data_IF_995649194703
#
_entry.id   IF_995649194703
#
_cell.length_a   1.000
_cell.length_b   1.000
_cell.length_c   1.000
_cell.angle_alpha   90.00
_cell.angle_beta   90.00
_cell.angle_gamma   90.00
#
_symmetry.space_group_name_H-M   'P 1'
#
loop_
_entity.id
_entity.type
_entity.pdbx_description
1 polymer ?
#
# COMPACT_ATOMS: atom_id res chain seq x y z
N UNK A 1 -19.55 -15.27 -4.56
CA UNK A 1 -20.23 -14.56 -3.83
C UNK A 1 -19.40 -13.71 -3.12
N UNK A 2 -19.76 -12.43 -2.67
CA UNK A 2 -19.05 -11.25 -1.86
C UNK A 2 -19.30 -11.52 -0.46
N UNK A 3 -18.01 -11.45 0.18
CA UNK A 3 -18.12 -12.01 1.75
C UNK A 3 -17.16 -10.28 2.06
N UNK A 4 -17.82 -10.05 3.39
CA UNK A 4 -16.78 -8.97 3.82
C UNK A 4 -15.72 -9.80 5.14
N UNK A 5 -14.84 -9.60 4.94
CA UNK A 5 -13.21 -10.07 5.34
C UNK A 5 -13.27 -9.45 6.70
N UNK A 6 -14.01 -8.41 7.09
CA UNK A 6 -13.33 -7.27 8.39
C UNK A 6 -14.61 -6.54 8.18
N UNK A 7 -15.42 -6.48 9.53
CA UNK A 7 -16.97 -5.41 9.75
C UNK A 7 -16.53 -4.98 11.04
N UNK A 8 -16.88 -3.02 10.67
CA UNK A 8 -16.62 -2.17 11.38
C UNK A 8 -15.36 -1.31 11.70
N UNK A 9 -15.04 -1.74 10.03
CA UNK A 9 -13.82 -0.73 9.60
C UNK A 9 -14.11 0.18 8.41
N UNK A 10 -13.07 1.37 8.57
CA UNK A 10 -12.93 2.07 7.69
C UNK A 10 -11.93 2.01 6.89
N UNK A 11 -11.80 0.74 5.66
CA UNK A 11 -10.45 0.74 5.01
C UNK A 11 -10.81 1.06 3.84
N UNK A 12 -9.40 1.18 3.49
CA UNK A 12 -9.04 1.85 1.83
C UNK A 12 -7.74 0.90 1.27
N UNK A 13 -7.32 0.78 0.49
CA UNK A 13 -6.03 0.34 -0.52
C UNK A 13 -5.84 -1.02 -0.12
N UNK A 14 -6.99 -1.97 0.56
CA UNK A 14 -6.42 -3.28 1.27
C UNK A 14 -5.64 -4.25 0.50
N UNK A 15 -4.10 -4.59 0.73
CA UNK A 15 -3.39 -5.38 0.25
C UNK A 15 -3.30 -6.94 0.80
N UNK A 16 -4.15 -7.91 0.55
CA UNK A 16 -3.45 -9.09 1.11
C UNK A 16 -2.28 -9.75 0.59
N UNK A 17 -1.73 -9.99 1.95
CA UNK A 17 -0.43 -10.79 1.27
C UNK A 17 -0.16 -12.31 2.20
N UNK A 18 0.19 -13.42 1.64
CA UNK A 18 0.21 -14.47 2.26
C UNK A 18 2.15 -14.82 2.61
N UNK A 19 2.78 -14.83 3.84
CA UNK A 19 3.85 -14.72 4.34
C UNK A 19 4.02 -15.71 5.78
N UNK A 20 4.87 -16.53 5.84
CA UNK A 20 5.42 -17.53 6.78
C UNK A 20 3.75 -18.03 7.72
N UNK A 21 3.17 -19.01 6.30
CA UNK A 21 1.86 -19.48 6.98
C UNK A 21 0.90 -18.90 7.49
N UNK A 22 1.11 -17.46 7.06
CA UNK A 22 -0.14 -16.12 7.79
C UNK A 22 -0.58 -15.32 6.57
N UNK A 23 -1.46 -14.51 6.76
CA UNK A 23 -2.33 -13.41 6.11
C UNK A 23 -2.16 -12.22 6.49
N UNK A 24 -1.70 -11.34 5.84
CA UNK A 24 -1.30 -10.29 6.39
C UNK A 24 -2.01 -9.21 5.94
N UNK A 25 -3.28 -8.18 6.14
CA UNK A 25 -3.62 -7.02 5.40
C UNK A 25 -2.88 -5.98 5.69
N UNK A 26 -2.30 -5.27 4.88
CA UNK A 26 -2.08 -4.01 4.97
C UNK A 26 -2.65 -2.79 4.15
N UNK A 27 -3.55 -1.60 5.19
CA UNK A 27 -4.38 -1.01 4.74
C UNK A 27 -4.08 0.48 4.98
N UNK A 28 -5.25 1.36 4.63
CA UNK A 28 -5.29 2.71 5.49
C UNK A 28 -6.72 2.79 5.94
N UNK A 29 -6.12 3.40 6.86
CA UNK A 29 -7.80 3.58 7.69
C UNK A 29 -8.39 4.80 7.90
N UNK A 30 -9.68 5.13 8.16
CA UNK A 30 -9.96 6.85 8.40
C UNK A 30 -9.82 6.59 9.74
N UNK A 31 -9.06 7.23 10.58
CA UNK A 31 -9.28 7.40 11.90
C UNK A 31 -9.61 8.92 11.91
N UNK A 32 -10.69 9.45 12.44
CA UNK A 32 -10.89 10.74 13.02
C UNK A 32 -10.59 11.82 12.10
N UNK A 33 -10.16 11.44 11.10
CA UNK A 33 -10.51 12.57 10.32
C UNK A 33 -11.08 12.45 8.61
N UNK A 34 -11.29 13.50 7.83
CA UNK A 34 -12.73 13.78 6.89
C UNK A 34 -11.99 12.71 5.72
N UNK A 35 -10.79 12.45 5.35
CA UNK A 35 -10.14 11.78 4.29
C UNK A 35 -9.81 10.59 4.73
N UNK A 36 -9.47 9.54 3.99
CA UNK A 36 -8.39 8.29 4.63
C UNK A 36 -6.89 8.97 5.37
N UNK A 37 -6.96 8.05 6.20
CA UNK A 37 -5.38 8.64 6.94
C UNK A 37 -4.26 7.92 6.13
N UNK A 38 -3.01 8.94 5.86
CA UNK A 38 -2.08 8.70 5.50
C UNK A 38 -1.35 7.34 5.83
N UNK A 39 -1.46 6.76 7.00
CA UNK A 39 -0.89 5.82 8.13
C UNK A 39 -1.17 4.08 7.66
N UNK A 40 0.02 3.41 7.45
CA UNK A 40 -0.41 2.12 7.18
C UNK A 40 -0.56 1.30 9.04
N UNK A 41 -1.16 0.26 8.44
CA UNK A 41 -2.08 -0.49 9.31
C UNK A 41 -1.80 -2.20 9.27
N UNK A 42 -1.39 -2.87 10.20
CA UNK A 42 -1.21 -4.59 9.10
C UNK A 42 -2.64 -5.20 10.33
N UNK A 43 -2.57 -6.08 9.82
CA UNK A 43 -3.81 -6.43 9.96
C UNK A 43 -3.14 -8.59 10.00
N UNK A 44 -3.33 -9.53 11.23
CA UNK A 44 -2.82 -11.05 10.30
C UNK A 44 -4.10 -11.88 10.72
N UNK A 45 -3.96 -13.32 10.22
CA UNK A 45 -4.54 -14.43 10.36
C UNK A 45 -4.62 -15.28 9.15
N UNK A 46 -5.29 -16.83 10.00
CA UNK A 46 -4.70 -17.41 9.22
C UNK A 46 -5.29 -18.03 7.98
N UNK A 47 -6.40 -17.40 7.84
CA UNK A 47 -7.68 -17.62 6.46
C UNK A 47 -7.66 -16.33 6.04
N UNK A 48 -7.73 -15.96 4.93
CA UNK A 48 -8.02 -14.52 4.10
C UNK A 48 -9.49 -14.26 4.27
N UNK A 49 -10.30 -15.49 3.98
CA UNK A 49 -11.75 -15.13 3.99
C UNK A 49 -12.28 -15.60 5.83
N UNK A 50 -11.44 -15.63 6.12
CA UNK A 50 -11.81 -15.87 7.75
C UNK A 50 -12.27 -14.09 8.28
N UNK A 51 -12.98 -14.57 9.02
CA UNK A 51 -13.24 -13.27 9.91
C UNK A 51 -12.32 -12.84 11.34
N UNK A 52 -11.05 -13.65 11.41
CA UNK A 52 -10.44 -13.24 12.36
C UNK A 52 -9.45 -12.81 12.32
N UNK A 53 -9.10 -11.42 12.26
CA UNK A 53 -7.96 -10.44 12.44
C UNK A 53 -7.43 -9.96 13.53
N UNK A 54 -5.70 -10.26 13.73
CA UNK A 54 -5.36 -10.14 14.62
C UNK A 54 -4.70 -8.80 14.29
N UNK A 55 -5.23 -7.42 15.42
CA UNK A 55 -4.28 -6.39 15.04
C UNK A 55 -2.71 -6.62 15.40
N UNK A 56 -2.43 -5.80 14.82
CA UNK A 56 -0.65 -5.35 14.70
C UNK A 56 -0.63 -4.38 15.66
N UNK A 57 0.12 -5.48 16.80
CA UNK A 57 0.79 -4.33 18.27
C UNK A 57 1.22 -2.93 17.76
N UNK A 58 2.08 -2.82 16.56
CA UNK A 58 2.86 -1.35 16.38
C UNK A 58 1.53 -0.59 15.79
N UNK A 59 0.97 -1.25 15.13
CA UNK A 59 -0.34 -0.22 14.79
C UNK A 59 -0.55 1.07 15.24
N UNK A 60 -0.23 2.35 14.34
CA UNK A 60 0.06 2.45 13.22
C UNK A 60 1.51 1.98 12.84
N UNK A 61 1.68 1.30 12.02
CA UNK A 61 3.13 0.78 11.61
C UNK A 61 4.02 1.93 11.68
N UNK A 62 3.89 3.13 10.73
CA UNK A 62 4.49 3.88 10.44
C UNK A 62 3.76 5.23 10.98
N UNK A 63 4.56 6.40 11.47
CA UNK A 63 4.15 7.19 12.20
C UNK A 63 4.81 8.66 11.75
N UNK A 64 5.37 8.79 11.11
CA UNK A 64 6.69 10.06 10.92
C UNK A 64 6.89 10.22 9.07
N UNK A 65 5.80 9.53 8.23
CA UNK A 65 6.00 9.98 7.22
C UNK A 65 4.26 10.57 6.44
N UNK A 66 4.43 11.80 5.79
CA UNK A 66 3.10 11.90 5.10
C UNK A 66 3.24 11.39 3.98
N UNK A 67 1.66 10.41 3.82
CA UNK A 67 1.38 9.49 3.09
C UNK A 67 1.96 8.30 2.92
N UNK A 68 1.61 7.12 3.34
CA UNK A 68 2.09 5.41 3.30
C UNK A 68 1.12 4.86 2.81
N UNK A 69 -0.10 4.99 2.32
CA UNK A 69 -1.04 4.34 1.56
C UNK A 69 -0.87 3.12 0.95
N UNK A 70 -1.11 2.05 1.13
CA UNK A 70 -1.13 0.84 -0.19
C UNK A 70 -0.79 1.03 -1.56
N UNK A 71 -0.08 0.93 -2.60
CA UNK A 71 0.00 1.13 -4.38
C UNK A 71 -0.35 0.35 -5.37
N UNK A 72 -0.52 -0.98 -4.64
CA UNK A 72 -0.55 -2.40 -5.12
C UNK A 72 -0.29 -3.39 -4.51
N UNK A 73 0.15 -4.51 -5.17
CA UNK A 73 0.29 -5.75 -4.74
C UNK A 73 1.96 -5.55 -4.04
N UNK A 74 2.10 -6.75 -3.14
CA UNK A 74 3.55 -6.92 -2.34
C UNK A 74 4.14 -7.37 -3.70
N UNK A 75 4.80 -7.33 -3.72
CA UNK A 75 5.95 -8.03 -4.97
C UNK A 75 7.33 -9.08 -4.36
N UNK A 76 7.18 -10.02 -4.59
CA UNK A 76 8.31 -10.90 -3.81
C UNK A 76 9.31 -10.92 -5.39
N UNK A 77 11.08 -10.31 -4.79
CA UNK A 77 11.26 -10.52 -6.28
C UNK A 77 12.93 -10.69 -5.52
N UNK A 78 13.93 -11.67 -5.60
CA UNK A 78 15.72 -11.48 -5.64
C UNK A 78 15.48 -11.73 -4.22
N UNK A 79 14.35 -12.28 -3.31
CA UNK A 79 14.95 -12.57 -1.61
C UNK A 79 14.30 -11.28 -1.00
N UNK A 80 13.87 -10.49 -2.00
CA UNK A 80 13.50 -8.66 -1.39
C UNK A 80 11.59 -8.76 -1.50
N UNK A 81 11.33 -8.52 -0.05
CA UNK A 81 9.93 -7.90 -0.36
C UNK A 81 9.52 -6.67 -0.39
N UNK A 82 8.72 -5.91 -1.72
CA UNK A 82 8.85 -4.96 -1.90
C UNK A 82 7.21 -4.58 -1.80
N UNK A 83 6.83 -3.45 -1.02
CA UNK A 83 5.37 -3.15 -1.10
C UNK A 83 5.49 -1.85 -1.63
N UNK A 84 4.97 -1.26 -2.97
CA UNK A 84 4.61 -0.46 -3.07
C UNK A 84 3.70 0.68 -2.46
N UNK A 85 4.11 1.97 -2.33
CA UNK A 85 3.65 2.90 -1.07
C UNK A 85 3.40 4.81 -1.78
N UNK A 86 2.32 5.14 -1.90
CA UNK A 86 2.61 6.01 -2.06
C UNK A 86 2.75 7.11 -1.86
N UNK A 87 3.78 7.92 -2.87
CA UNK A 87 3.94 9.07 -1.97
C UNK A 87 3.86 10.43 -2.18
N UNK A 88 2.76 11.14 -1.54
CA UNK A 88 2.03 12.57 -1.63
C UNK A 88 2.80 13.43 -1.13
N UNK A 89 4.26 13.34 -0.51
CA UNK A 89 4.85 14.79 0.19
C UNK A 89 5.07 16.10 -0.52
N UNK A 90 5.01 16.00 -2.39
CA UNK A 90 4.73 16.65 -2.82
C UNK A 90 3.58 17.38 -3.38
N UNK A 91 2.66 16.62 -3.74
CA UNK A 91 1.87 16.74 -4.16
C UNK A 91 1.01 15.18 -3.73
N UNK A 92 -0.80 15.11 -3.97
CA UNK A 92 -1.09 13.94 -3.46
C UNK A 92 -1.01 13.20 -5.43
N UNK A 93 -0.47 12.09 -5.55
CA UNK A 93 0.17 11.35 -6.55
C UNK A 93 1.47 12.38 -6.58
N UNK A 94 2.13 12.94 -6.29
CA UNK A 94 3.32 12.83 -6.45
C UNK A 94 4.59 12.05 -7.47
N UNK A 95 4.59 10.92 -6.16
CA UNK A 95 5.79 9.51 -7.26
C UNK A 95 5.06 8.48 -6.34
N UNK A 96 5.67 7.17 -6.93
CA UNK A 96 5.35 6.20 -5.59
C UNK A 96 6.57 5.57 -4.88
N UNK A 97 6.80 4.83 -4.05
CA UNK A 97 7.99 4.14 -3.57
C UNK A 97 7.88 2.77 -3.26
N UNK A 98 8.75 2.33 -3.77
CA UNK A 98 9.13 0.62 -3.41
C UNK A 98 9.95 0.59 -1.99
N UNK A 99 8.97 0.09 -1.02
CA UNK A 99 9.44 -0.05 0.17
C UNK A 99 9.98 -1.89 0.59
N UNK A 100 11.19 -1.71 1.15
CA UNK A 100 11.92 -3.38 1.37
C UNK A 100 11.19 -3.23 2.64
N UNK A 101 10.13 -3.92 2.63
CA UNK A 101 10.18 -4.75 4.17
C UNK A 101 11.63 -5.97 4.34
N UNK A 102 12.21 -5.19 5.30
CA UNK A 102 13.15 -6.33 6.00
C UNK A 102 13.14 -6.62 6.92
N UNK A 103 11.44 -6.78 8.35
CA UNK A 103 11.19 -7.47 9.28
C UNK A 103 9.66 -7.25 9.15
N UNK A 104 8.98 -8.33 9.22
CA UNK A 104 7.55 -8.78 9.12
C UNK A 104 7.42 -10.15 9.89
N UNK A 105 6.95 -9.54 11.14
CA UNK A 105 6.37 -10.91 12.17
C UNK A 105 5.30 -10.30 13.46
N UNK A 106 4.34 -11.25 14.34
CA UNK A 106 3.30 -10.59 14.67
C UNK A 106 3.47 -9.33 15.48
N UNK A 107 4.63 -9.50 15.54
CA UNK A 107 5.25 -8.35 16.88
C UNK A 107 6.28 -7.23 16.31
N UNK A 108 6.71 -7.31 15.08
CA UNK A 108 7.86 -6.65 14.22
C UNK A 108 7.65 -5.88 13.20
N UNK A 109 7.22 -4.87 12.67
CA UNK A 109 6.99 -4.84 11.26
C UNK A 109 8.62 -3.17 10.72
N UNK A 110 9.02 -3.61 10.33
CA UNK A 110 10.25 -2.83 9.36
C UNK A 110 9.95 -2.81 8.00
N UNK A 111 10.70 -1.49 7.61
CA UNK A 111 10.56 -1.59 6.11
C UNK A 111 11.72 -0.05 6.07
N UNK A 112 12.32 -0.23 4.70
CA UNK A 112 13.36 0.89 4.62
C UNK A 112 12.72 1.16 2.88
N UNK A 113 13.33 2.54 1.98
CA UNK A 113 12.86 3.02 1.37
C UNK A 113 14.07 2.25 0.21
N UNK A 114 13.36 1.48 -0.70
CA UNK A 114 14.42 0.47 -1.61
C UNK A 114 14.76 1.53 -2.64
N UNK A 115 13.68 2.46 -3.21
CA UNK A 115 13.83 2.49 -4.54
C UNK A 115 12.24 4.02 -4.68
N UNK A 116 12.54 5.38 -4.99
CA UNK A 116 11.38 6.16 -5.71
C UNK A 116 11.26 6.06 -6.62
N UNK A 117 9.96 6.09 -7.66
CA UNK A 117 9.43 5.84 -8.97
C UNK A 117 8.99 7.29 -9.15
N UNK A 118 9.32 8.37 -10.00
CA UNK A 118 8.86 9.26 -10.33
C UNK A 118 8.35 9.42 -11.60
N UNK A 119 6.80 10.08 -11.99
CA UNK A 119 6.49 10.42 -13.44
C UNK A 119 6.84 10.59 -14.58
N UNK A 120 8.06 10.40 -14.50
CA UNK A 120 9.12 10.95 -15.62
C UNK A 120 9.04 9.96 -16.94
N UNK A 121 8.24 9.22 -17.41
CA UNK A 121 8.63 8.93 -18.70
C UNK A 121 6.96 9.39 -19.16
N UNK A 122 6.88 10.43 -19.12
CA UNK A 122 6.12 11.23 -20.10
C UNK A 122 5.66 12.55 -19.52
N UNK A 123 6.26 13.73 -19.90
CA UNK A 123 6.21 14.76 -19.59
C UNK A 123 4.34 15.47 -19.04
N UNK A 124 3.67 14.70 -20.32
CA UNK A 124 2.47 15.32 -19.92
C UNK A 124 1.54 14.30 -18.74
N UNK A 125 2.21 13.42 -17.79
CA UNK A 125 1.82 12.62 -16.73
C UNK A 125 2.41 13.58 -15.73
N UNK A 126 1.52 13.69 -14.76
CA UNK A 126 1.89 14.34 -13.37
C UNK A 126 1.95 13.87 -12.28
N UNK A 127 1.35 12.46 -12.44
CA UNK A 127 1.51 11.76 -11.30
C UNK A 127 1.49 10.40 -11.65
N UNK A 128 1.60 9.43 -10.30
CA UNK A 128 1.27 7.90 -10.47
C UNK A 128 1.00 7.76 -9.20
N UNK A 129 0.16 7.02 -9.03
CA UNK A 129 -0.77 5.98 -7.76
C UNK A 129 -0.11 4.60 -7.59
N UNK A 130 -0.48 3.66 -8.66
CA UNK A 130 -0.49 2.47 -8.92
C UNK A 130 0.40 1.56 -9.42
N UNK A 131 1.11 0.73 -8.72
CA UNK A 131 2.19 -0.32 -9.15
C UNK A 131 1.61 -1.28 -9.18
N UNK A 132 1.42 -2.60 -9.74
CA UNK A 132 1.73 -3.92 -9.80
C UNK A 132 2.71 -4.74 -10.57
N UNK A 133 2.61 -5.73 -10.26
CA UNK A 133 4.11 -6.36 -10.86
C UNK A 133 3.96 -8.13 -10.91
N UNK A 134 3.35 -8.68 -11.63
CA UNK A 134 3.40 -9.78 -11.53
C UNK A 134 3.84 -10.57 -12.87
N UNK A 135 4.69 -11.69 -12.88
CA UNK A 135 5.43 -12.62 -13.58
C UNK A 135 5.73 -11.91 -15.07
N UNK A 136 6.39 -11.02 -14.47
CA UNK A 136 7.14 -9.73 -16.33
C UNK A 136 5.64 -8.81 -16.21
N UNK A 137 4.71 -8.85 -15.92
CA UNK A 137 4.25 -7.82 -16.16
C UNK A 137 3.72 -6.80 -15.17
N UNK A 138 4.30 -5.37 -15.37
CA UNK A 138 4.10 -4.25 -14.99
C UNK A 138 2.92 -3.30 -15.07
N UNK A 139 2.28 -3.11 -14.47
CA UNK A 139 0.66 -2.10 -14.58
C UNK A 139 1.31 -0.79 -13.89
N UNK A 140 0.92 0.22 -14.46
CA UNK A 140 0.73 1.36 -13.73
C UNK A 140 -0.25 2.47 -14.19
N UNK A 141 -0.41 3.20 -12.86
CA UNK A 141 -1.02 4.59 -14.11
C UNK A 141 -0.40 6.03 -13.54
N UNK A 142 -1.32 6.46 -14.94
CA UNK A 142 -0.57 7.79 -14.87
C UNK A 142 -1.76 9.19 -14.80
N UNK A 143 -1.51 10.37 -14.14
CA UNK A 143 -2.33 11.65 -13.79
C UNK A 143 -2.05 12.36 -15.15
N UNK A 144 -2.94 12.32 -16.05
CA UNK A 144 -2.43 13.47 -17.13
C UNK A 144 -4.36 14.65 -17.15
N UNK A 145 -3.29 15.73 -16.94
CA UNK A 145 -4.42 16.92 -17.28
C UNK A 145 -4.28 17.19 -18.56
N UNK A 146 -5.47 17.42 -19.36
CA UNK A 146 -6.06 17.90 -20.55
C UNK A 146 -6.76 19.02 -20.17
N UNK A 147 -6.72 20.33 -21.08
CA UNK A 147 -7.40 21.20 -21.57
C UNK A 147 -8.69 21.01 -21.98
N UNK A 148 -10.02 21.55 -21.24
CA UNK A 148 -11.14 21.07 -21.66
C UNK A 148 -10.98 21.61 -23.35
N UNK A 149 -11.47 20.87 -23.90
CA UNK A 149 -12.04 21.76 -25.55
C UNK A 149 -13.16 22.36 -25.32
N UNK A 150 -12.79 23.59 -25.61
CA UNK A 150 -14.45 24.50 -25.38
C UNK A 150 -15.17 24.28 -26.84
#
# INVERSE_FOLDING_TARGET
KHTVIMDNILAADTTPFYYQDQWWLFTALKQDCKKFGDKLFLFSGKDLLGKQWQVHPLNPVKTNLVYDRPAGNIIVSDNKILRPSQDSIKRYGGALELREITQLSTDSYQEQCFQRIDPCWDDSIKGTHTYNFNDGLLVMDGLKVIKKQS
#
